data_IF_102716417407
#
_entry.id   IF_102716417407
#
_cell.length_a   1.000
_cell.length_b   1.000
_cell.length_c   1.000
_cell.angle_alpha   90.00
_cell.angle_beta   90.00
_cell.angle_gamma   90.00
#
_symmetry.space_group_name_H-M   'P 1'
#
loop_
_entity.id
_entity.type
_entity.pdbx_description
1 polymer ?
#
# COMPACT_ATOMS: atom_id res chain seq x y z
N UNK A 1 26.43 33.53 -19.50
CA UNK A 1 25.13 33.81 -18.58
C UNK A 1 24.56 32.12 -18.44
N UNK A 2 24.40 31.41 -17.48
CA UNK A 2 23.80 30.16 -17.42
C UNK A 2 22.56 30.47 -17.14
N UNK A 3 21.50 29.92 -18.75
CA UNK A 3 20.25 30.02 -18.49
C UNK A 3 19.71 29.47 -17.34
N UNK A 4 18.81 29.80 -16.48
CA UNK A 4 17.53 29.20 -15.41
C UNK A 4 16.75 28.11 -16.40
N UNK A 5 17.63 26.55 -16.35
CA UNK A 5 16.72 25.96 -16.68
C UNK A 5 15.00 25.70 -16.26
N UNK A 6 14.30 26.30 -17.07
CA UNK A 6 13.05 26.58 -16.60
C UNK A 6 12.70 25.10 -16.55
N UNK A 7 12.23 24.89 -14.90
CA UNK A 7 11.89 23.39 -14.86
C UNK A 7 10.13 23.20 -15.13
N UNK A 8 10.36 22.47 -16.85
CA UNK A 8 8.69 22.63 -17.27
C UNK A 8 7.81 21.46 -16.41
N UNK A 9 6.47 21.70 -16.27
CA UNK A 9 5.83 20.72 -15.62
C UNK A 9 4.86 19.50 -16.85
N UNK A 10 5.01 18.61 -17.03
CA UNK A 10 4.37 17.84 -17.89
C UNK A 10 3.14 17.36 -17.62
N UNK A 11 2.09 17.38 -18.77
CA UNK A 11 0.57 17.23 -17.89
C UNK A 11 0.82 15.89 -17.96
N UNK A 12 0.98 15.11 -16.54
CA UNK A 12 0.55 13.60 -16.43
C UNK A 12 -1.00 13.02 -16.88
N UNK A 13 -0.97 11.56 -16.94
CA UNK A 13 -2.43 11.38 -17.40
C UNK A 13 -2.80 10.89 -15.93
N UNK A 14 -4.26 11.00 -15.26
CA UNK A 14 -4.81 10.84 -14.18
C UNK A 14 -4.56 9.42 -13.72
N UNK A 15 -4.39 8.87 -14.80
CA UNK A 15 -3.63 6.77 -14.87
C UNK A 15 -2.61 6.98 -13.80
N UNK A 16 -1.58 7.53 -14.39
CA UNK A 16 -0.01 7.42 -14.06
C UNK A 16 0.05 8.00 -12.43
N UNK A 17 -1.16 9.80 -12.25
CA UNK A 17 -1.14 9.71 -10.88
C UNK A 17 -1.55 8.80 -10.33
N UNK A 18 -2.55 7.76 -10.53
CA UNK A 18 -3.43 6.99 -9.41
C UNK A 18 -2.64 5.73 -9.22
N UNK A 19 -1.55 5.60 -10.43
CA UNK A 19 -0.64 4.33 -9.58
C UNK A 19 0.66 4.54 -9.20
N UNK A 20 1.44 6.02 -9.77
CA UNK A 20 1.89 6.27 -8.55
C UNK A 20 1.52 6.73 -6.92
N UNK A 21 0.25 7.04 -7.11
CA UNK A 21 -0.32 7.30 -5.46
C UNK A 21 0.10 5.78 -4.67
N UNK A 22 -0.83 4.43 -5.59
CA UNK A 22 -0.89 3.03 -5.11
C UNK A 22 0.90 2.52 -5.02
N UNK A 23 1.68 3.13 -5.67
CA UNK A 23 3.38 2.72 -5.56
C UNK A 23 3.42 3.39 -4.41
N UNK A 24 2.93 4.46 -3.65
CA UNK A 24 3.09 5.40 -2.68
C UNK A 24 2.58 4.78 -1.24
N UNK A 25 1.73 4.25 -1.48
CA UNK A 25 0.72 3.57 -0.05
C UNK A 25 1.38 2.24 -0.12
N UNK A 26 2.19 1.17 -0.96
CA UNK A 26 2.74 0.04 -0.64
C UNK A 26 4.08 0.58 0.04
N UNK A 27 4.54 1.63 -0.70
CA UNK A 27 5.89 1.65 0.32
C UNK A 27 5.68 2.31 1.86
N UNK A 28 4.33 2.53 2.16
CA UNK A 28 4.32 3.47 3.47
C UNK A 28 4.24 1.69 4.12
N UNK A 29 3.22 0.76 3.66
CA UNK A 29 3.49 -0.05 4.35
C UNK A 29 4.50 -1.30 4.33
N UNK A 30 5.17 -1.27 3.84
CA UNK A 30 6.77 -1.86 3.56
C UNK A 30 7.75 -1.22 4.85
N UNK A 31 7.25 0.05 4.69
CA UNK A 31 8.21 0.71 5.77
C UNK A 31 7.85 0.50 6.84
N UNK A 32 6.42 0.67 7.30
CA UNK A 32 5.64 0.35 8.71
C UNK A 32 5.84 -0.81 9.14
N UNK A 33 5.74 -2.07 8.01
CA UNK A 33 5.96 -3.58 8.64
C UNK A 33 7.40 -3.73 9.23
N UNK A 34 8.52 -3.17 7.81
CA UNK A 34 9.93 -3.04 8.45
C UNK A 34 9.88 -2.20 9.78
N UNK A 35 9.62 -1.19 10.00
CA UNK A 35 9.69 -0.41 11.67
C UNK A 35 8.90 -1.37 12.38
N UNK A 36 7.96 -1.83 12.21
CA UNK A 36 7.42 -2.27 13.46
C UNK A 36 8.45 -3.78 13.68
N UNK A 37 9.12 -4.34 13.26
CA UNK A 37 10.00 -5.55 13.18
C UNK A 37 11.10 -4.91 14.25
N UNK A 38 11.46 -3.68 14.19
CA UNK A 38 12.40 -2.97 14.92
C UNK A 38 12.18 -2.82 16.51
N UNK A 39 10.68 -3.14 17.50
CA UNK A 39 10.37 -3.07 18.09
C UNK A 39 10.67 -4.29 18.90
N UNK A 40 11.67 -3.77 19.88
CA UNK A 40 11.69 -4.54 20.90
C UNK A 40 10.71 -6.03 21.48
N UNK A 41 11.12 -6.99 21.45
CA UNK A 41 10.13 -7.99 22.00
C UNK A 41 8.85 -8.57 20.93
N UNK A 42 8.90 -7.73 19.46
CA UNK A 42 8.19 -8.09 18.42
C UNK A 42 8.84 -9.53 17.11
N UNK A 43 10.21 -9.72 16.98
CA UNK A 43 10.59 -11.26 16.78
C UNK A 43 10.06 -11.95 17.50
N UNK A 44 10.48 -12.36 18.59
CA UNK A 44 10.30 -12.67 19.21
C UNK A 44 9.30 -13.62 19.72
N UNK A 45 8.31 -12.42 19.81
CA UNK A 45 6.79 -13.08 20.14
C UNK A 45 6.26 -13.30 18.44
N UNK A 46 6.50 -13.00 17.31
CA UNK A 46 6.45 -13.74 16.19
C UNK A 46 6.92 -15.15 15.72
N UNK A 47 8.37 -15.49 16.59
CA UNK A 47 8.69 -16.74 16.51
C UNK A 47 8.01 -17.75 17.69
N UNK A 48 7.17 -16.93 18.64
CA UNK A 48 6.74 -17.52 19.72
C UNK A 48 5.23 -17.90 18.82
N UNK A 49 5.06 -17.51 17.77
CA UNK A 49 3.19 -17.65 17.50
C UNK A 49 2.67 -16.69 17.48
N UNK A 50 2.86 -15.30 18.14
CA UNK A 50 1.98 -14.14 18.16
C UNK A 50 2.45 -12.83 17.24
N UNK A 51 1.48 -12.55 16.70
CA UNK A 51 1.86 -11.33 16.27
C UNK A 51 1.25 -9.78 16.94
N UNK A 52 1.69 -8.84 16.16
CA UNK A 52 0.83 -7.48 16.81
C UNK A 52 -0.75 -7.83 16.70
N UNK A 53 -1.15 -8.66 16.14
CA UNK A 53 -2.98 -8.76 15.59
C UNK A 53 -3.30 -10.25 16.48
N UNK A 54 -2.03 -10.52 17.36
CA UNK A 54 -2.74 -11.87 18.07
C UNK A 54 -2.24 -13.03 17.34
N UNK A 55 -2.55 -14.35 17.75
CA UNK A 55 -2.01 -15.33 17.61
C UNK A 55 -2.00 -15.93 15.99
N UNK A 56 -0.85 -16.20 15.40
CA UNK A 56 -0.43 -16.39 13.66
C UNK A 56 -1.26 -17.71 13.67
N UNK A 57 -2.26 -17.62 13.56
CA UNK A 57 -2.79 -19.18 12.85
C UNK A 57 -2.42 -18.70 10.83
N UNK A 58 -1.88 -20.45 10.22
CA UNK A 58 -1.59 -20.05 8.63
C UNK A 58 -2.83 -19.53 8.24
N UNK A 59 -4.26 -19.41 8.55
CA UNK A 59 -5.62 -18.57 7.93
C UNK A 59 -5.51 -17.10 7.83
N UNK A 60 -4.56 -16.41 9.03
CA UNK A 60 -4.35 -14.99 9.27
C UNK A 60 -3.39 -14.67 8.32
N UNK A 61 -2.10 -15.58 8.55
CA UNK A 61 -1.27 -15.34 7.55
C UNK A 61 -1.53 -14.74 6.48
N UNK A 62 -2.12 -15.91 5.57
CA UNK A 62 -3.10 -15.70 4.31
C UNK A 62 -3.79 -14.76 3.92
N UNK A 63 -4.07 -14.39 5.16
CA UNK A 63 -5.47 -12.93 5.33
C UNK A 63 -4.35 -11.78 4.66
N UNK A 64 -3.41 -11.50 5.39
CA UNK A 64 -2.15 -10.60 5.27
C UNK A 64 -1.75 -10.18 4.34
N UNK A 65 -1.04 -11.56 3.69
CA UNK A 65 -0.40 -11.60 2.09
C UNK A 65 -1.52 -11.20 1.35
N UNK A 66 -2.79 -11.97 1.16
CA UNK A 66 -3.93 -11.29 0.08
C UNK A 66 -3.76 -9.68 0.28
N UNK A 67 -3.77 -9.53 1.59
CA UNK A 67 -4.07 -7.62 1.93
C UNK A 67 -3.03 -6.94 1.60
N UNK A 68 -1.71 -7.65 1.20
CA UNK A 68 -0.48 -6.75 0.89
C UNK A 68 -0.53 -6.82 -0.74
N UNK A 69 -1.09 -7.81 -0.88
CA UNK A 69 -1.04 -7.95 -2.82
C UNK A 69 -1.82 -7.36 -3.67
N UNK A 70 -2.96 -6.95 -2.75
CA UNK A 70 -4.07 -5.93 -3.75
C UNK A 70 -2.95 -4.60 -3.70
N UNK A 71 -2.43 -3.91 -3.35
CA UNK A 71 -2.21 -2.88 -3.36
C UNK A 71 -1.12 -2.82 -4.42
N UNK A 72 -0.11 -3.63 -4.88
CA UNK A 72 0.56 -4.09 -5.77
C UNK A 72 -0.48 -4.59 -7.38
N UNK A 73 -1.25 -4.92 -6.87
CA UNK A 73 -2.49 -5.24 -8.14
C UNK A 73 -2.83 -4.27 -8.45
N UNK A 74 -3.35 -3.14 -7.62
CA UNK A 74 -4.03 -1.70 -7.87
C UNK A 74 -3.22 -0.62 -8.81
N UNK A 75 -1.66 -0.68 -8.15
CA UNK A 75 -0.52 -0.07 -9.63
C UNK A 75 -0.90 -0.50 -11.08
N UNK A 76 -0.97 -1.82 -10.77
CA UNK A 76 -0.99 -2.23 -12.55
C UNK A 76 -2.43 -2.30 -12.71
N UNK A 77 -3.33 -2.42 -12.03
CA UNK A 77 -4.96 -2.37 -12.60
C UNK A 77 -5.14 -0.49 -12.52
N UNK A 78 -4.91 0.02 -12.17
CA UNK A 78 -4.77 1.80 -12.54
C UNK A 78 -4.70 2.33 -14.30
N UNK A 79 -3.40 1.31 -14.65
CA UNK A 79 -3.04 1.52 -15.93
C UNK A 79 -3.91 0.90 -16.70
N UNK A 80 -4.22 -0.36 -16.52
CA UNK A 80 -4.84 -1.62 -17.23
C UNK A 80 -6.64 -0.86 -17.41
N UNK A 81 -7.46 -0.55 -16.85
CA UNK A 81 -8.33 -0.30 -16.86
C UNK A 81 -9.33 0.30 -17.26
N UNK A 82 -10.40 0.31 -17.52
CA UNK A 82 -11.28 1.77 -18.47
C UNK A 82 -11.76 2.46 -17.45
N UNK A 83 -11.34 3.60 -17.63
CA UNK A 83 -11.33 5.11 -16.42
C UNK A 83 -12.40 4.75 -15.84
N UNK A 84 -13.68 4.64 -15.68
CA UNK A 84 -15.27 4.33 -15.41
C UNK A 84 -15.17 3.20 -14.13
N UNK A 85 -14.59 1.95 -14.70
CA UNK A 85 -14.24 0.87 -13.92
C UNK A 85 -13.51 1.53 -12.92
N UNK A 86 -12.20 1.94 -13.40
CA UNK A 86 -10.86 2.00 -12.61
C UNK A 86 -11.40 3.14 -11.15
N UNK A 87 -12.23 3.67 -11.66
CA UNK A 87 -12.75 4.98 -10.30
C UNK A 87 -13.68 4.74 -9.13
N UNK A 88 -14.57 3.28 -9.74
CA UNK A 88 -15.28 2.83 -8.72
C UNK A 88 -14.33 1.50 -7.63
N UNK A 89 -13.66 0.97 -8.40
CA UNK A 89 -12.23 0.21 -7.82
C UNK A 89 -11.41 1.30 -6.93
N UNK A 90 -10.91 2.33 -7.47
CA UNK A 90 -9.97 2.76 -6.48
C UNK A 90 -10.34 3.71 -5.26
N UNK A 91 -11.78 3.78 -5.33
CA UNK A 91 -12.97 4.52 -4.14
C UNK A 91 -12.84 3.63 -3.34
N UNK A 92 -13.54 1.95 -3.47
CA UNK A 92 -13.84 1.06 -3.00
C UNK A 92 -12.60 0.79 -2.30
N UNK A 93 -11.28 0.44 -2.99
CA UNK A 93 -10.14 0.42 -2.41
C UNK A 93 -9.55 0.83 -1.46
N UNK A 94 -9.36 2.37 -1.66
CA UNK A 94 -8.80 3.31 -0.88
C UNK A 94 -9.61 3.39 0.62
N UNK A 95 -10.76 3.55 0.37
CA UNK A 95 -11.84 3.59 1.44
C UNK A 95 -11.72 2.41 2.69
N UNK A 96 -11.24 1.02 2.08
CA UNK A 96 -11.18 -0.33 2.39
C UNK A 96 -9.52 0.05 3.20
N UNK A 97 -8.80 0.38 2.71
CA UNK A 97 -7.31 0.40 3.24
C UNK A 97 -7.38 1.42 4.43
N UNK A 98 -8.17 2.64 3.96
CA UNK A 98 -7.99 3.74 4.77
C UNK A 98 -8.80 3.12 6.25
N UNK A 99 -9.96 2.82 6.59
CA UNK A 99 -10.66 1.50 7.66
C UNK A 99 -9.80 0.74 8.27
N UNK A 100 -8.71 -0.35 7.24
CA UNK A 100 -7.93 -0.97 7.87
C UNK A 100 -7.09 -0.43 8.62
N UNK A 101 -6.26 0.16 8.05
CA UNK A 101 -5.18 1.71 9.28
C UNK A 101 -5.80 1.77 10.20
N UNK A 102 -6.91 2.42 10.19
CA UNK A 102 -7.76 2.55 11.24
C UNK A 102 -7.87 1.92 12.54
N UNK A 103 -8.12 0.45 11.57
CA UNK A 103 -8.62 -0.68 13.02
C UNK A 103 -7.27 -1.54 13.49
N UNK A 104 -6.13 -1.22 12.81
CA UNK A 104 -5.14 -2.26 13.10
C UNK A 104 -3.60 -1.20 13.73
N UNK A 105 -3.94 0.10 13.40
CA UNK A 105 -2.96 1.32 14.12
C UNK A 105 -3.65 1.40 15.20
#
# INVERSE_FOLDING_TARGET
>A
MKNPTILEDFKINVKFKLSALWVSVMFCYIYGDFFSLFVPGRIENLMNGNSGAGSTTPIKILMFAILMTLPSLMVFLSLALRPKINRWIIIIMGLFYTIVMILVG
#
